data_IF_412287245625
#
_entry.id   IF_412287245625
#
_cell.length_a   1.000
_cell.length_b   1.000
_cell.length_c   1.000
_cell.angle_alpha   90.00
_cell.angle_beta   90.00
_cell.angle_gamma   90.00
#
_symmetry.space_group_name_H-M   'P 1'
#
loop_
_entity.id
_entity.type
_entity.pdbx_description
1 polymer ?
#
# COMPACT_ATOMS: atom_id res chain seq x y z
N UNK A 1 22.66 -9.00 -12.59
CA UNK A 1 21.69 -7.68 -12.30
C UNK A 1 22.16 -6.44 -13.91
N UNK A 2 21.19 -7.03 -14.45
CA UNK A 2 21.27 -5.62 -15.90
C UNK A 2 19.88 -5.39 -16.22
N UNK A 3 19.16 -4.85 -15.48
CA UNK A 3 18.00 -4.70 -15.65
C UNK A 3 17.54 -4.13 -14.87
N UNK A 4 16.95 -2.53 -15.02
CA UNK A 4 16.38 -1.53 -13.70
C UNK A 4 16.84 -1.35 -12.72
N UNK A 5 16.81 -0.04 -12.48
CA UNK A 5 17.13 0.50 -11.57
C UNK A 5 16.65 1.99 -10.75
N UNK A 6 14.76 1.53 -11.03
CA UNK A 6 13.96 2.62 -11.13
C UNK A 6 12.48 2.35 -9.92
N UNK A 7 12.74 2.05 -8.51
CA UNK A 7 11.63 1.77 -7.90
C UNK A 7 11.93 1.31 -6.31
N UNK A 8 11.07 1.27 -5.12
CA UNK A 8 11.28 0.92 -4.19
C UNK A 8 10.59 1.36 -3.05
N UNK A 9 9.54 0.93 -2.17
CA UNK A 9 9.45 1.37 -0.75
C UNK A 9 9.54 0.74 0.47
N UNK A 10 10.07 1.63 1.25
CA UNK A 10 10.57 1.48 2.49
C UNK A 10 10.05 1.74 3.59
N UNK A 11 9.73 1.27 5.21
CA UNK A 11 9.27 2.17 5.80
C UNK A 11 10.58 2.08 7.11
N UNK A 12 10.52 2.94 7.04
CA UNK A 12 11.70 3.38 8.86
C UNK A 12 10.95 3.46 9.75
N UNK A 13 11.55 2.76 10.82
CA UNK A 13 11.03 3.15 12.02
C UNK A 13 11.88 3.73 13.05
N UNK A 14 11.30 4.75 14.25
CA UNK A 14 12.57 5.20 14.65
C UNK A 14 13.09 4.30 15.85
N UNK A 15 14.03 4.31 16.35
CA UNK A 15 14.60 3.51 17.05
C UNK A 15 13.66 3.45 18.77
N UNK A 16 12.59 4.12 19.21
CA UNK A 16 11.49 4.00 20.50
C UNK A 16 10.51 3.17 20.34
N UNK A 17 10.21 3.18 18.58
CA UNK A 17 9.31 2.13 18.39
C UNK A 17 9.89 0.61 18.12
N UNK A 18 10.92 0.11 17.98
CA UNK A 18 11.73 -0.68 17.48
C UNK A 18 11.14 -2.27 18.08
N UNK A 19 10.95 -2.16 19.66
CA UNK A 19 10.65 -3.06 20.36
C UNK A 19 9.17 -3.52 20.15
N UNK A 20 8.16 -2.69 19.54
CA UNK A 20 7.47 -2.71 19.12
C UNK A 20 6.34 -3.11 17.88
N UNK A 21 7.89 -2.96 16.97
CA UNK A 21 7.44 -3.18 15.70
C UNK A 21 8.28 -4.43 15.20
N UNK A 22 7.35 -5.64 14.69
CA UNK A 22 7.61 -6.31 13.63
C UNK A 22 7.61 -6.44 12.07
N UNK A 23 8.58 -6.72 11.33
CA UNK A 23 8.73 -6.21 9.58
C UNK A 23 7.91 -7.76 9.60
N UNK A 24 7.08 -7.66 8.47
CA UNK A 24 6.42 -8.41 7.48
C UNK A 24 6.66 -9.32 6.87
N UNK A 25 8.15 -9.12 6.42
CA UNK A 25 8.43 -9.13 4.94
C UNK A 25 7.84 -9.49 3.87
N UNK A 26 7.22 -8.23 3.72
CA UNK A 26 6.38 -8.43 2.21
C UNK A 26 6.79 -8.51 0.88
N UNK A 27 8.32 -7.66 1.07
CA UNK A 27 9.32 -7.74 -0.20
C UNK A 27 8.61 -9.01 -0.91
N UNK A 28 8.63 -10.50 -0.37
CA UNK A 28 8.34 -11.49 -0.87
C UNK A 28 7.24 -11.58 -1.92
N UNK A 29 6.52 -10.87 -1.46
CA UNK A 29 5.32 -10.40 -2.63
C UNK A 29 5.70 -9.64 -3.89
N UNK A 30 6.57 -8.83 -3.50
CA UNK A 30 6.85 -7.65 -4.56
C UNK A 30 7.31 -7.80 -5.79
N UNK A 31 6.85 -7.69 -6.70
CA UNK A 31 7.30 -7.70 -8.22
C UNK A 31 7.77 -6.31 -8.66
N UNK A 32 8.76 -6.08 -9.84
CA UNK A 32 9.49 -4.93 -10.10
C UNK A 32 8.86 -4.66 -11.21
N UNK A 33 8.44 -3.24 -11.21
CA UNK A 33 8.06 -2.92 -12.38
C UNK A 33 6.44 -2.99 -11.80
N UNK A 34 5.85 -3.68 -11.11
CA UNK A 34 4.37 -4.25 -11.00
C UNK A 34 3.82 -3.40 -9.45
N UNK A 35 4.42 -4.07 -8.40
CA UNK A 35 3.87 -3.52 -7.27
C UNK A 35 4.59 -3.65 -6.35
N UNK A 36 5.60 -3.00 -5.72
CA UNK A 36 6.64 -3.24 -4.31
C UNK A 36 5.87 -2.70 -2.99
N UNK A 37 5.99 -4.17 -2.24
CA UNK A 37 5.36 -3.85 -0.94
C UNK A 37 6.55 -3.87 0.08
N UNK A 38 6.78 -2.96 1.51
CA UNK A 38 6.59 -2.90 3.02
C UNK A 38 5.73 -2.92 3.57
N UNK A 39 5.65 -3.53 4.61
CA UNK A 39 5.17 -3.63 5.67
C UNK A 39 5.62 -4.02 6.98
N UNK A 40 5.51 -3.27 7.98
CA UNK A 40 5.63 -3.47 9.83
C UNK A 40 3.58 -3.70 10.24
N UNK A 41 4.54 -4.52 11.21
CA UNK A 41 3.49 -4.82 12.38
C UNK A 41 3.76 -3.91 13.92
N UNK A 42 3.06 -3.38 14.45
CA UNK A 42 2.83 -2.24 15.44
C UNK A 42 2.50 -2.84 16.30
N UNK A 43 2.67 -3.35 17.32
CA UNK A 43 1.93 -3.50 18.69
C UNK A 43 1.47 -2.45 19.51
N UNK A 44 0.04 -2.13 18.97
CA UNK A 44 -0.80 -1.01 19.74
C UNK A 44 -1.96 -1.36 20.49
N UNK A 45 -2.16 -0.82 21.80
CA UNK A 45 -3.61 -1.06 21.85
C UNK A 45 -5.06 -0.05 21.66
N UNK A 46 -6.11 -0.71 21.98
CA UNK A 46 -6.53 -2.30 22.03
C UNK A 46 -5.96 -3.11 21.00
N UNK A 47 -5.98 -2.38 19.51
CA UNK A 47 -5.37 -3.53 18.53
C UNK A 47 -4.42 -3.28 18.14
N UNK A 48 -3.40 -4.60 17.27
CA UNK A 48 -2.48 -4.26 16.37
C UNK A 48 -2.73 -3.49 15.21
N UNK A 49 -1.75 -2.52 14.81
CA UNK A 49 -1.77 -1.64 13.49
C UNK A 49 -1.00 -2.22 12.78
N UNK A 50 -1.14 -2.25 11.39
CA UNK A 50 -0.59 -2.82 10.18
C UNK A 50 -0.09 -1.37 9.45
N UNK A 51 1.17 -0.97 9.12
CA UNK A 51 1.56 -0.01 8.32
C UNK A 51 2.13 -0.53 6.64
N UNK A 52 1.56 -0.16 5.88
CA UNK A 52 1.98 -0.93 4.54
C UNK A 52 2.06 0.39 3.62
N UNK A 53 3.39 -0.13 3.13
CA UNK A 53 4.19 0.94 1.80
C UNK A 53 3.78 0.00 0.84
N UNK A 54 3.05 0.63 -0.18
CA UNK A 54 3.36 0.23 -1.60
C UNK A 54 3.56 1.26 -2.41
N UNK A 55 4.59 0.88 -3.46
CA UNK A 55 4.90 1.61 -4.62
C UNK A 55 4.13 0.93 -6.06
N UNK A 56 3.66 1.40 -6.75
CA UNK A 56 2.97 0.90 -8.28
C UNK A 56 3.04 1.93 -9.45
N UNK A 57 4.38 1.35 -10.33
CA UNK A 57 4.07 2.38 -11.56
C UNK A 57 3.04 2.07 -12.17
N UNK A 58 3.03 3.35 -13.31
CA UNK A 58 1.27 3.21 -14.34
C UNK A 58 1.87 2.37 -15.31
N UNK A 59 1.91 0.79 -14.95
CA UNK A 59 1.66 -0.14 -15.75
C UNK A 59 0.48 -1.28 -15.55
N UNK A 60 0.65 -2.80 -15.64
CA UNK A 60 -0.48 -3.11 -15.32
C UNK A 60 -1.25 -3.10 -14.24
N UNK A 61 -2.30 -3.30 -13.84
CA UNK A 61 -3.19 -2.18 -12.30
C UNK A 61 -4.01 -3.89 -11.94
N UNK A 62 -4.33 -4.64 -12.73
CA UNK A 62 -5.06 -5.71 -11.92
C UNK A 62 -3.93 -6.64 -11.44
N UNK A 63 -2.58 -6.96 -12.33
CA UNK A 63 -1.69 -7.43 -11.15
C UNK A 63 -1.11 -7.02 -10.09
N UNK A 64 -1.20 -5.77 -10.27
CA UNK A 64 -0.45 -5.44 -8.99
C UNK A 64 -1.51 -5.07 -7.96
N UNK A 65 -3.18 -5.50 -8.05
CA UNK A 65 -3.66 -5.57 -7.30
C UNK A 65 -4.19 -6.81 -6.66
N UNK A 66 -4.00 -8.35 -7.37
CA UNK A 66 -3.76 -9.55 -7.38
C UNK A 66 -2.47 -9.59 -6.24
N UNK A 67 -1.11 -8.72 -6.71
CA UNK A 67 0.27 -9.20 -5.84
C UNK A 67 -0.32 -8.32 -4.46
N UNK A 68 -1.22 -7.21 -4.17
CA UNK A 68 -1.66 -6.63 -3.32
C UNK A 68 -2.72 -7.43 -2.19
N UNK A 69 -3.48 -8.09 -3.11
CA UNK A 69 -4.77 -8.90 -2.61
C UNK A 69 -4.20 -9.45 -1.90
N UNK A 70 -2.87 -10.82 -2.45
CA UNK A 70 -2.18 -11.64 -2.15
C UNK A 70 -1.47 -11.71 -0.58
N UNK A 71 -1.11 -10.31 -0.73
CA UNK A 71 -0.56 -10.21 0.75
C UNK A 71 -1.12 -9.69 1.67
N UNK A 72 -2.18 -8.74 1.07
CA UNK A 72 -3.80 -8.06 2.17
C UNK A 72 -4.29 -9.45 3.21
N UNK A 73 -4.69 -10.79 2.06
CA UNK A 73 -4.77 -11.92 2.82
C UNK A 73 -4.34 -12.40 4.08
N UNK A 74 -2.86 -12.45 3.96
CA UNK A 74 -1.83 -12.69 5.11
C UNK A 74 -2.29 -11.68 6.62
N UNK A 75 -2.76 -10.53 6.35
CA UNK A 75 -3.36 -9.91 7.78
C UNK A 75 -4.42 -9.99 8.06
N UNK A 76 -5.01 -10.09 9.13
CA UNK A 76 -6.13 -10.21 10.16
C UNK A 76 -7.14 -8.69 9.51
N UNK A 77 -7.25 -8.21 9.13
CA UNK A 77 -7.95 -6.97 8.47
C UNK A 77 -9.16 -6.60 9.58
N UNK A 78 -9.94 -7.43 9.49
CA UNK A 78 -11.05 -7.59 10.40
C UNK A 78 -11.17 -7.47 11.81
N UNK A 79 -10.08 -7.51 12.48
CA UNK A 79 -9.76 -7.18 13.67
C UNK A 79 -8.18 -6.44 14.07
N UNK A 80 -7.57 -5.74 13.24
CA UNK A 80 -6.69 -4.88 13.16
C UNK A 80 -6.97 -4.00 12.29
N UNK A 81 -6.17 -2.41 12.63
CA UNK A 81 -6.33 -1.40 12.13
C UNK A 81 -4.93 -1.50 10.67
N UNK A 82 -5.49 -1.36 10.11
CA UNK A 82 -4.92 -1.33 8.46
C UNK A 82 -4.81 0.30 7.73
N UNK A 83 -3.19 0.43 8.42
CA UNK A 83 -2.79 1.42 7.04
C UNK A 83 -2.06 1.43 5.77
N UNK A 84 -2.99 1.73 4.80
CA UNK A 84 -2.46 1.58 3.46
C UNK A 84 -2.06 2.62 2.96
N UNK A 85 -0.88 3.47 2.54
CA UNK A 85 -0.10 4.26 2.13
C UNK A 85 0.96 4.18 1.07
N UNK A 86 1.06 5.43 -0.25
CA UNK A 86 2.10 5.34 -0.80
C UNK A 86 1.73 5.60 -2.39
N UNK A 87 2.28 5.37 -3.43
CA UNK A 87 1.72 5.44 -4.72
C UNK A 87 1.40 4.65 -5.68
N UNK A 88 0.49 4.40 -5.86
CA UNK A 88 -0.73 3.34 -6.49
C UNK A 88 -0.86 4.44 -7.94
N UNK A 89 -0.61 5.11 -8.13
CA UNK A 89 -0.41 6.03 -9.65
C UNK A 89 -2.10 5.50 -10.14
N UNK A 90 -3.06 5.96 -9.40
CA UNK A 90 -4.14 6.15 -9.72
C UNK A 90 -4.77 7.55 -9.33
N UNK A 91 -5.13 8.54 -9.97
CA UNK A 91 -5.77 9.57 -10.26
C UNK A 91 -6.92 9.38 -8.73
N UNK A 92 -7.23 9.45 -7.94
CA UNK A 92 -8.21 9.90 -6.89
C UNK A 92 -9.44 11.00 -7.12
N UNK A 93 -9.12 12.00 -8.01
CA UNK A 93 -9.41 13.48 -8.12
C UNK A 93 -10.98 13.14 -9.58
N UNK A 94 -10.46 12.17 -10.65
CA UNK A 94 -11.25 11.96 -11.20
C UNK A 94 -12.44 10.59 -10.94
N UNK A 95 -13.41 10.99 -10.54
CA UNK A 95 -14.58 10.11 -10.12
C UNK A 95 -15.25 9.47 -11.01
N UNK A 96 -14.83 9.96 -12.24
CA UNK A 96 -15.36 8.92 -13.59
C UNK A 96 -14.08 7.65 -13.80
N UNK A 97 -13.11 7.65 -13.44
CA UNK A 97 -12.26 7.20 -13.56
C UNK A 97 -12.84 5.33 -12.96
N UNK A 98 -12.67 4.46 -13.93
CA UNK A 98 -12.88 3.07 -13.50
C UNK A 98 -11.89 2.27 -12.85
N UNK A 99 -10.08 2.83 -12.92
CA UNK A 99 -9.17 2.20 -11.84
C UNK A 99 -9.76 3.25 -10.91
N UNK A 100 -10.16 3.71 -10.51
CA UNK A 100 -10.63 5.20 -8.85
C UNK A 100 -11.30 3.67 -8.67
N UNK A 101 -12.45 3.36 -9.51
CA UNK A 101 -13.67 2.65 -8.81
C UNK A 101 -13.38 1.36 -8.46
N UNK A 102 -12.73 0.68 -9.52
CA UNK A 102 -12.00 -0.52 -9.25
C UNK A 102 -10.59 -0.54 -7.95
N UNK A 103 -9.98 0.11 -7.75
CA UNK A 103 -9.67 0.37 -7.00
C UNK A 103 -10.11 0.69 -5.14
N UNK A 104 -11.28 1.24 -5.41
CA UNK A 104 -12.23 1.78 -3.57
C UNK A 104 -13.17 0.27 -3.87
N UNK A 105 -13.48 -0.15 -4.73
CA UNK A 105 -14.09 -1.78 -4.76
C UNK A 105 -13.06 -2.85 -3.90
N UNK A 106 -11.67 -2.66 -4.53
CA UNK A 106 -11.13 -4.03 -4.50
C UNK A 106 -10.53 -3.53 -2.60
N UNK A 107 -10.53 -2.19 -2.10
CA UNK A 107 -9.67 -2.20 -0.62
C UNK A 107 -11.09 -2.22 -0.04
N UNK A 108 -12.14 -1.53 -0.39
CA UNK A 108 -13.55 -2.38 0.38
C UNK A 108 -13.49 -3.41 0.53
N UNK A 109 -13.32 -4.63 -0.53
CA UNK A 109 -13.30 -5.99 0.62
C UNK A 109 -12.17 -6.15 1.79
N UNK A 110 -11.49 -5.71 1.74
CA UNK A 110 -10.60 -5.78 2.87
C UNK A 110 -10.62 -4.75 4.14
N UNK A 111 -11.92 -3.90 4.17
CA UNK A 111 -12.12 -3.39 5.07
C UNK A 111 -11.18 -2.04 5.13
N UNK A 112 -10.77 -1.70 4.04
CA UNK A 112 -10.34 -0.55 4.07
C UNK A 112 -10.45 1.02 3.33
N UNK A 113 -10.79 2.04 3.70
CA UNK A 113 -11.23 3.24 3.37
C UNK A 113 -10.23 4.11 2.76
N UNK A 114 -10.16 4.75 1.16
CA UNK A 114 -9.32 5.62 0.51
C UNK A 114 -10.03 6.92 1.55
N UNK A 115 -8.75 7.67 2.09
CA UNK A 115 -9.02 8.67 2.78
C UNK A 115 -8.86 9.81 1.55
N UNK A 116 -9.82 10.46 1.08
CA UNK A 116 -9.49 11.96 0.27
C UNK A 116 -8.98 13.18 1.22
N UNK A 117 -7.72 12.69 0.38
CA UNK A 117 -6.69 13.82 0.69
C UNK A 117 -6.76 15.24 -0.08
N UNK A 118 -6.58 16.03 0.15
CA UNK A 118 -6.25 17.51 -0.91
C UNK A 118 -4.87 17.39 -1.62
N UNK A 119 -4.83 17.44 -2.84
CA UNK A 119 -4.31 17.86 -4.26
C UNK A 119 -2.85 18.35 -2.86
N UNK A 120 -1.15 17.44 -3.16
CA UNK A 120 -0.01 17.88 -2.21
C UNK A 120 0.70 18.98 -3.25
N UNK A 121 0.29 18.76 -4.51
CA UNK A 121 0.25 19.39 -6.07
C UNK A 121 -0.52 19.92 -7.08
N UNK A 122 -0.45 21.11 -7.12
CA UNK A 122 -1.27 21.76 -8.20
C UNK A 122 -0.05 22.17 -9.28
N UNK A 123 -0.35 21.57 -10.35
CA UNK A 123 0.94 22.13 -11.82
C UNK A 123 -0.29 22.83 -12.73
N UNK A 124 0.02 23.69 -12.81
CA UNK A 124 -0.37 25.00 -14.05
C UNK A 124 -0.53 24.07 -15.14
N UNK A 125 -1.47 24.05 -16.30
CA UNK A 125 -1.75 23.37 -17.62
C UNK A 125 -1.08 24.59 -18.80
#
# INVERSE_FOLDING_TARGET
RTHHIKGGVAIYVRENFRNQSTSLNASQYSEELLCEIAAVKLQTKPRDTYIIGVYRPDYNFENALEILGTFLDTIPTWKSTVILMGDINVDCLDESSTRNKTLEAFLNTYNIIRLYLPPTRITPH
#
